data_IF_320998236566
#
_entry.id   IF_320998236566
#
_cell.length_a   1.000
_cell.length_b   1.000
_cell.length_c   1.000
_cell.angle_alpha   90.00
_cell.angle_beta   90.00
_cell.angle_gamma   90.00
#
_symmetry.space_group_name_H-M   'P 1'
#
loop_
_entity.id
_entity.type
_entity.pdbx_description
1 polymer ?
#
# COMPACT_ATOMS: atom_id res chain seq x y z
N UNK A 1 -0.18 30.71 19.12
CA UNK A 1 0.30 30.20 18.18
C UNK A 1 0.41 28.67 18.18
N UNK A 2 -0.78 28.19 17.35
CA UNK A 2 -0.34 27.09 17.15
C UNK A 2 0.50 26.26 16.80
N UNK A 3 1.33 25.33 17.12
CA UNK A 3 2.81 24.25 16.02
C UNK A 3 2.02 24.57 14.86
N UNK A 4 3.10 24.38 13.53
CA UNK A 4 2.50 23.94 12.59
C UNK A 4 2.15 22.34 12.33
N UNK A 5 0.88 22.24 11.75
CA UNK A 5 0.33 20.44 11.58
C UNK A 5 1.37 20.42 10.52
N UNK A 6 2.37 19.27 10.71
CA UNK A 6 3.39 18.73 9.93
C UNK A 6 2.74 18.15 8.72
N UNK A 7 3.45 17.25 7.87
CA UNK A 7 3.21 16.69 6.87
C UNK A 7 1.94 15.59 7.03
N UNK A 8 1.58 15.32 6.32
CA UNK A 8 0.33 14.29 6.21
C UNK A 8 1.04 12.92 5.72
N UNK A 9 2.01 12.44 5.41
CA UNK A 9 2.98 11.57 4.88
C UNK A 9 4.16 11.10 6.14
N UNK A 10 4.01 10.06 6.55
CA UNK A 10 5.24 9.39 7.06
C UNK A 10 6.70 10.22 7.11
N UNK A 11 7.64 10.13 7.46
CA UNK A 11 8.77 10.88 7.29
C UNK A 11 9.74 10.01 5.62
N UNK A 12 9.55 8.83 6.28
CA UNK A 12 10.73 8.10 4.71
C UNK A 12 9.72 8.87 3.61
N UNK A 13 8.71 8.80 3.31
CA UNK A 13 8.09 9.52 1.96
C UNK A 13 8.51 10.77 1.69
N UNK A 14 8.94 11.72 2.75
CA UNK A 14 9.61 12.81 2.64
C UNK A 14 11.04 12.91 1.85
N UNK A 15 12.04 11.39 1.99
CA UNK A 15 13.16 11.25 1.44
C UNK A 15 13.62 10.29 0.03
N UNK A 16 12.53 10.70 -0.92
CA UNK A 16 11.85 9.69 -1.93
C UNK A 16 11.39 10.80 -3.19
N UNK A 17 12.27 10.69 -4.43
CA UNK A 17 11.49 11.85 -5.48
C UNK A 17 10.23 12.01 -5.47
N UNK A 18 9.68 13.03 -5.65
CA UNK A 18 8.55 13.77 -5.50
C UNK A 18 7.65 12.51 -6.76
N UNK A 19 7.99 12.65 -7.86
CA UNK A 19 7.60 11.74 -8.76
C UNK A 19 6.78 10.17 -8.37
N UNK A 20 7.93 10.04 -7.23
CA UNK A 20 7.67 8.41 -6.26
C UNK A 20 6.43 8.85 -5.37
N UNK A 21 6.44 10.02 -4.74
CA UNK A 21 5.01 10.53 -3.82
C UNK A 21 3.85 10.50 -4.89
N UNK A 22 4.15 10.73 -5.74
CA UNK A 22 3.08 11.39 -6.46
C UNK A 22 2.14 10.12 -6.92
N UNK A 23 2.93 8.69 -7.16
CA UNK A 23 2.42 7.80 -7.31
C UNK A 23 1.98 7.30 -5.99
N UNK A 24 2.36 7.45 -4.54
CA UNK A 24 1.88 6.39 -3.91
C UNK A 24 0.90 7.24 -3.12
N UNK A 25 0.47 8.76 -4.16
CA UNK A 25 -0.80 9.47 -3.16
C UNK A 25 -2.03 9.27 -4.51
N UNK A 26 -1.62 8.60 -5.35
CA UNK A 26 -2.62 8.53 -6.43
C UNK A 26 -3.19 7.05 -6.33
N UNK A 27 -2.18 6.10 -5.65
CA UNK A 27 -2.39 4.96 -4.81
C UNK A 27 -3.13 5.15 -3.60
N UNK A 28 -3.31 6.26 -2.90
CA UNK A 28 -4.06 6.37 -1.44
C UNK A 28 -5.42 6.53 -1.92
N UNK A 29 -6.07 6.78 -2.82
CA UNK A 29 -7.35 6.84 -3.12
C UNK A 29 -7.96 6.09 -3.39
N UNK A 30 -8.21 5.32 -2.78
CA UNK A 30 -9.43 3.87 -2.89
C UNK A 30 -9.97 3.77 -4.34
N UNK A 31 -10.51 2.83 -5.19
CA UNK A 31 -10.80 3.16 -6.50
C UNK A 31 -12.25 3.40 -6.15
N UNK A 32 -13.01 4.11 -7.23
CA UNK A 32 -14.36 4.40 -7.12
C UNK A 32 -15.06 3.64 -7.77
N UNK A 33 -16.54 2.84 -7.51
CA UNK A 33 -17.07 2.30 -7.83
C UNK A 33 -16.95 0.87 -6.97
N UNK A 34 -16.35 0.56 -6.01
CA UNK A 34 -16.43 -0.56 -5.26
C UNK A 34 -17.21 -0.19 -3.42
N UNK A 35 -17.88 -1.36 -3.26
CA UNK A 35 -18.70 -1.34 -2.49
C UNK A 35 -18.05 -1.04 -0.97
N UNK A 36 -18.83 -0.16 0.04
CA UNK A 36 -17.85 -0.13 1.35
C UNK A 36 -17.41 -1.34 1.87
N UNK A 37 -17.79 -2.33 1.70
CA UNK A 37 -17.09 -3.67 2.88
C UNK A 37 -16.47 -4.52 1.90
N UNK A 38 -15.98 -3.87 0.80
CA UNK A 38 -15.07 -4.90 -0.05
C UNK A 38 -13.98 -5.05 0.27
N UNK A 39 -13.54 -6.66 0.12
CA UNK A 39 -12.29 -7.38 1.16
C UNK A 39 -11.04 -6.46 0.58
N UNK A 40 -11.07 -6.23 -0.20
CA UNK A 40 -9.71 -5.11 -1.11
C UNK A 40 -9.08 -4.34 -0.34
N UNK A 41 -9.82 -3.42 0.63
CA UNK A 41 -9.97 -2.39 1.21
C UNK A 41 -9.56 -1.99 2.78
N UNK A 42 -9.17 -3.65 3.12
CA UNK A 42 -8.07 -3.94 4.04
C UNK A 42 -7.12 -3.75 3.53
N UNK A 43 -6.78 -4.19 2.81
CA UNK A 43 -5.09 -3.97 1.98
C UNK A 43 -4.97 -2.40 1.88
N UNK A 44 -5.83 -1.57 1.36
CA UNK A 44 -5.86 -0.23 0.99
C UNK A 44 -5.60 0.29 2.74
N UNK A 45 -6.38 -0.17 3.11
CA UNK A 45 -6.33 0.39 4.86
C UNK A 45 -4.45 0.19 5.09
N UNK A 46 -3.99 -0.54 4.85
CA UNK A 46 -3.03 -1.29 5.21
C UNK A 46 -1.88 -0.02 4.22
N UNK A 47 -2.28 -0.11 3.14
CA UNK A 47 -1.32 0.58 2.47
C UNK A 47 -1.03 2.12 2.79
N UNK A 48 -2.16 2.50 2.91
CA UNK A 48 -2.16 4.04 3.56
C UNK A 48 -1.45 4.38 5.02
N UNK A 49 -1.74 2.90 6.17
CA UNK A 49 -0.62 3.09 7.29
C UNK A 49 0.18 3.29 6.75
N UNK A 50 1.17 2.37 5.82
CA UNK A 50 2.70 2.87 5.38
C UNK A 50 2.72 3.94 5.02
N UNK A 51 2.09 4.87 4.39
CA UNK A 51 2.34 6.47 3.78
C UNK A 51 2.19 7.03 4.41
N UNK A 52 0.65 7.43 5.08
CA UNK A 52 0.41 8.33 6.24
C UNK A 52 0.59 8.44 7.15
N UNK A 53 0.80 8.98 8.02
CA UNK A 53 0.26 9.50 9.62
C UNK A 53 -1.10 9.45 9.40
N UNK A 54 -1.23 8.80 11.17
CA UNK A 54 -2.91 8.64 11.50
C UNK A 54 -3.48 10.47 11.97
N UNK A 55 -4.37 10.12 11.29
CA UNK A 55 -4.76 11.65 11.35
C UNK A 55 -5.51 11.91 12.86
N UNK A 56 -5.71 11.37 14.05
CA UNK A 56 -6.01 10.84 15.01
C UNK A 56 -5.04 10.90 16.04
N UNK A 57 -4.10 10.22 15.48
CA UNK A 57 -3.05 9.79 16.34
C UNK A 57 -1.60 10.18 15.82
N UNK A 58 -1.45 11.41 15.14
CA UNK A 58 -0.34 11.97 14.27
C UNK A 58 1.24 11.20 14.25
N UNK A 59 0.71 10.02 14.02
CA UNK A 59 1.91 9.20 13.86
C UNK A 59 1.67 8.11 12.88
N UNK A 60 2.67 7.23 12.64
CA UNK A 60 2.49 6.10 11.51
C UNK A 60 1.82 4.90 12.24
N UNK A 61 1.28 4.19 12.08
CA UNK A 61 0.85 3.11 12.28
C UNK A 61 1.60 1.96 11.61
N UNK A 62 2.66 1.19 12.26
CA UNK A 62 3.59 0.48 11.63
C UNK A 62 2.76 -1.26 11.75
N UNK A 63 1.76 -1.41 12.41
CA UNK A 63 1.46 -2.84 12.69
C UNK A 63 0.02 -2.94 12.19
N UNK A 64 -0.14 -3.77 11.29
CA UNK A 64 -1.41 -3.92 10.50
C UNK A 64 -2.53 -3.90 11.35
N UNK A 65 -2.48 -4.71 12.68
CA UNK A 65 -3.84 -4.74 13.98
C UNK A 65 -3.59 -3.59 14.51
N UNK A 66 -2.76 -2.79 14.80
CA UNK A 66 -2.98 -1.90 16.02
C UNK A 66 -4.12 -1.29 15.58
N UNK A 67 -5.02 -1.16 16.92
CA UNK A 67 -5.75 0.15 16.72
C UNK A 67 -6.13 1.53 16.65
N UNK A 68 -6.53 2.41 16.24
CA UNK A 68 -6.64 3.55 16.10
C UNK A 68 -6.17 3.92 13.54
N UNK A 69 -6.38 5.02 13.86
CA UNK A 69 -6.63 5.11 12.14
C UNK A 69 -8.35 5.37 11.64
N UNK A 70 -9.19 5.32 12.43
CA UNK A 70 -10.25 5.34 11.85
C UNK A 70 -10.95 4.35 11.03
N UNK A 71 -11.70 4.50 9.62
CA UNK A 71 -12.38 4.01 8.58
C UNK A 71 -11.21 3.71 7.95
N UNK A 72 -10.34 5.26 7.47
CA UNK A 72 -9.45 5.33 6.36
C UNK A 72 -8.43 4.79 6.56
N UNK A 73 -7.42 4.27 8.01
CA UNK A 73 -6.44 3.68 8.37
C UNK A 73 -7.01 2.89 9.34
N UNK A 74 -7.80 2.22 9.75
CA UNK A 74 -8.11 1.40 10.36
C UNK A 74 -7.47 -0.18 10.41
N UNK A 75 -7.10 -1.04 11.66
CA UNK A 75 -6.59 -2.07 11.75
C UNK A 75 -7.96 -3.25 10.32
N UNK A 76 -6.49 -4.21 10.55
CA UNK A 76 -6.92 -5.72 10.23
C UNK A 76 -7.77 -6.23 11.54
N UNK A 77 -8.15 -6.77 11.77
CA UNK A 77 -9.32 -7.48 12.73
C UNK A 77 -9.84 -8.46 11.97
N UNK A 78 -10.09 -9.91 13.86
CA UNK A 78 -10.44 -10.77 13.30
C UNK A 78 -11.79 -11.01 12.49
N UNK A 79 -12.60 -9.57 12.19
CA UNK A 79 -13.97 -9.86 11.91
C UNK A 79 -13.64 -9.61 10.28
N UNK A 80 -12.33 -8.54 9.97
CA UNK A 80 -12.22 -8.93 8.53
C UNK A 80 -11.96 -10.18 7.88
N UNK A 81 -10.96 -10.58 8.57
CA UNK A 81 -10.44 -12.34 8.38
C UNK A 81 -11.62 -13.44 8.59
N UNK A 82 -12.48 -13.43 9.27
CA UNK A 82 -13.72 -13.98 9.25
C UNK A 82 -14.48 -14.24 8.01
N UNK A 83 -14.36 -12.61 7.43
CA UNK A 83 -15.69 -12.17 6.83
C UNK A 83 -15.15 -12.36 5.10
N UNK A 84 -13.73 -12.51 5.31
CA UNK A 84 -12.55 -13.29 3.95
C UNK A 84 -12.38 -14.55 3.72
N UNK A 85 -12.88 -15.16 4.76
CA UNK A 85 -12.82 -16.87 5.07
C UNK A 85 -11.36 -16.76 5.62
N UNK A 86 -10.77 -16.31 5.85
CA UNK A 86 -9.68 -16.90 6.70
C UNK A 86 -9.20 -16.98 7.78
N UNK A 87 -10.36 -17.09 8.57
CA UNK A 87 -10.37 -17.61 10.31
C UNK A 87 -11.84 -18.40 10.45
N UNK A 88 -11.23 -19.40 10.86
CA UNK A 88 -12.45 -19.78 11.52
C UNK A 88 -12.47 -20.57 12.87
N UNK A 89 -11.53 -19.70 13.97
CA UNK A 89 -11.00 -19.99 15.21
C UNK A 89 -12.31 -19.68 16.21
N UNK A 90 -11.99 -20.09 17.51
CA UNK A 90 -12.88 -19.36 17.94
C UNK A 90 -12.17 -18.24 19.41
N UNK A 91 -10.92 -17.91 18.60
CA UNK A 91 -10.04 -17.27 19.64
C UNK A 91 -9.99 -15.57 19.29
N UNK A 92 -10.36 -14.91 20.75
CA UNK A 92 -10.15 -13.54 20.69
C UNK A 92 -9.54 -12.71 19.81
N UNK A 93 -9.35 -11.29 19.82
CA UNK A 93 -8.90 -9.86 19.08
C UNK A 93 -7.67 -10.47 18.60
N UNK A 94 -6.71 -9.79 17.58
CA UNK A 94 -5.56 -9.77 17.06
C UNK A 94 -5.25 -9.04 18.24
N UNK A 95 -3.98 -9.24 18.78
CA UNK A 95 -3.01 -8.43 19.59
C UNK A 95 -1.51 -8.41 19.16
N UNK A 96 -1.86 -7.47 17.97
CA UNK A 96 0.07 -7.18 17.45
C UNK A 96 0.39 -7.95 16.33
N UNK A 97 1.71 -7.59 15.61
CA UNK A 97 2.23 -8.30 14.94
C UNK A 97 2.97 -9.93 15.35
N UNK A 98 2.36 -10.74 15.15
CA UNK A 98 2.48 -11.79 15.40
C UNK A 98 3.01 -12.78 14.24
N UNK A 99 3.25 -13.89 14.37
CA UNK A 99 3.72 -14.62 13.38
C UNK A 99 2.66 -15.15 12.76
N UNK A 100 1.27 -15.86 13.49
CA UNK A 100 0.38 -16.49 13.55
C UNK A 100 -0.90 -14.96 12.79
N UNK A 101 -0.53 -14.25 13.21
CA UNK A 101 -1.42 -13.16 12.51
C UNK A 101 -0.99 -12.77 11.32
N UNK A 102 0.53 -12.62 11.50
CA UNK A 102 1.08 -12.58 9.90
C UNK A 102 0.70 -13.79 8.79
N UNK A 103 1.11 -14.60 9.31
CA UNK A 103 -0.19 -16.14 8.47
C UNK A 103 -0.72 -15.93 7.52
N UNK A 104 -2.02 -14.99 8.61
CA UNK A 104 -3.23 -14.55 8.33
C UNK A 104 -3.50 -13.48 7.38
N UNK A 105 -2.87 -12.37 7.74
CA UNK A 105 -2.99 -11.57 6.82
C UNK A 105 -1.87 -11.13 5.69
N UNK A 106 -1.12 -11.77 5.21
CA UNK A 106 -0.28 -12.58 4.45
C UNK A 106 -1.14 -13.31 3.01
N UNK A 107 -2.49 -13.70 3.87
CA UNK A 107 -3.13 -14.14 2.78
C UNK A 107 -4.51 -13.15 2.23
N UNK A 108 -4.29 -12.05 3.20
CA UNK A 108 -5.15 -10.74 2.05
C UNK A 108 -4.68 -10.28 0.73
N UNK A 109 -3.41 -10.83 0.53
CA UNK A 109 -2.79 -10.80 -0.62
C UNK A 109 -3.41 -11.43 -1.78
N UNK A 110 -3.29 -12.94 -1.52
CA UNK A 110 -4.47 -13.70 -2.15
C UNK A 110 -6.12 -13.23 -3.00
N UNK A 111 -6.61 -12.88 -1.35
CA UNK A 111 -7.99 -12.10 -1.53
C UNK A 111 -7.87 -11.03 -2.47
N UNK A 112 -7.05 -10.05 -2.34
CA UNK A 112 -6.67 -9.05 -3.48
C UNK A 112 -6.78 -9.53 -4.94
N UNK A 113 -6.23 -10.50 -5.44
CA UNK A 113 -5.83 -11.12 -6.65
C UNK A 113 -6.98 -11.99 -6.68
N UNK A 114 -7.91 -12.34 -6.23
CA UNK A 114 -9.03 -13.18 -6.74
C UNK A 114 -10.16 -11.93 -6.99
N UNK A 115 -10.24 -10.79 -6.90
CA UNK A 115 -10.92 -9.62 -6.81
C UNK A 115 -10.17 -8.45 -7.57
N UNK A 116 -8.86 -8.59 -8.04
CA UNK A 116 -8.74 -7.67 -9.24
C UNK A 116 -9.51 -6.90 -10.27
N UNK A 117 -9.81 -8.28 -10.96
CA UNK A 117 -11.20 -7.98 -11.69
C UNK A 117 -11.90 -7.06 -11.56
N UNK A 118 -12.39 -6.86 -10.68
CA UNK A 118 -13.38 -5.56 -10.09
C UNK A 118 -13.13 -4.46 -9.61
N UNK A 119 -11.56 -4.02 -9.84
CA UNK A 119 -10.90 -2.91 -9.35
C UNK A 119 -10.82 -2.31 -11.22
N UNK A 120 -10.71 -1.23 -11.08
CA UNK A 120 -10.73 -0.29 -11.81
C UNK A 120 -8.93 -0.28 -12.47
N UNK A 121 -8.71 -0.48 -14.06
CA UNK A 121 -7.13 -1.00 -14.30
C UNK A 121 -6.33 0.19 -13.40
N UNK A 122 -6.98 1.42 -14.21
CA UNK A 122 -5.95 2.60 -13.79
C UNK A 122 -5.76 2.41 -12.22
N UNK A 123 -6.21 2.28 -11.30
CA UNK A 123 -5.82 2.53 -9.68
C UNK A 123 -5.58 0.90 -9.92
N UNK A 124 -5.63 -0.34 -10.48
CA UNK A 124 -4.48 -1.23 -10.52
C UNK A 124 -3.14 -1.01 -10.65
N UNK A 125 -2.77 -0.43 -11.83
CA UNK A 125 -1.53 -0.04 -11.82
C UNK A 125 -1.39 0.75 -10.80
N UNK A 126 -1.56 2.02 -10.41
CA UNK A 126 -1.11 3.06 -9.47
C UNK A 126 -0.36 1.86 -8.37
N UNK A 127 -1.59 1.15 -7.64
CA UNK A 127 -1.28 0.62 -6.60
C UNK A 127 -0.52 -0.90 -6.37
N UNK A 128 -0.01 -1.13 -7.60
CA UNK A 128 0.94 -2.11 -8.33
C UNK A 128 2.44 -0.92 -7.61
N UNK A 129 2.47 -0.23 -8.21
CA UNK A 129 3.86 0.50 -8.72
C UNK A 129 4.27 1.39 -6.74
N UNK A 130 2.64 1.59 -6.48
CA UNK A 130 2.61 1.89 -4.77
C UNK A 130 3.46 0.94 -4.02
N UNK A 131 2.92 -0.49 -3.86
CA UNK A 131 3.47 -1.41 -3.78
C UNK A 131 5.00 -1.77 -3.83
N UNK A 132 5.54 -1.60 -5.31
CA UNK A 132 6.99 -1.59 -5.13
C UNK A 132 8.00 -0.46 -4.59
N UNK A 133 7.41 0.87 -4.59
CA UNK A 133 7.66 1.96 -4.12
C UNK A 133 7.71 1.94 -2.50
N UNK A 134 7.14 1.08 -2.14
CA UNK A 134 7.15 1.00 -0.75
C UNK A 134 8.02 -0.05 -0.32
N UNK A 135 7.85 -1.02 -1.31
CA UNK A 135 8.64 -2.66 -0.95
C UNK A 135 10.15 -2.13 -1.46
N UNK A 136 10.63 -1.10 -1.71
CA UNK A 136 11.96 -0.05 -1.87
C UNK A 136 12.24 0.13 -0.63
N UNK A 137 11.64 1.25 -0.51
CA UNK A 137 12.09 2.53 0.63
C UNK A 137 11.51 2.61 1.77
N UNK A 138 10.13 1.62 1.95
CA UNK A 138 9.89 1.97 3.16
C UNK A 138 10.85 1.43 4.86
N UNK A 139 10.92 2.60 5.70
CA UNK A 139 11.92 2.73 6.64
C UNK A 139 11.86 1.57 7.59
N UNK A 140 11.23 0.43 7.33
CA UNK A 140 10.58 -1.27 8.22
C UNK A 140 11.07 -2.15 7.37
N UNK A 141 11.85 -3.06 7.70
CA UNK A 141 12.27 -4.01 6.45
C UNK A 141 10.56 -4.70 6.20
N UNK A 142 9.99 -5.11 7.69
CA UNK A 142 9.24 -6.08 7.36
C UNK A 142 8.18 -5.17 6.23
N UNK A 143 7.73 -4.24 6.90
CA UNK A 143 6.81 -3.59 5.55
C UNK A 143 7.12 -3.53 4.40
N UNK A 144 8.66 -3.07 4.44
CA UNK A 144 9.37 -3.52 2.67
C UNK A 144 9.00 -4.81 1.89
N UNK A 145 9.28 -5.54 3.06
CA UNK A 145 9.58 -7.07 2.25
C UNK A 145 8.07 -7.48 2.27
N UNK A 146 7.26 -7.11 3.09
CA UNK A 146 6.06 -7.67 2.63
C UNK A 146 5.33 -6.70 1.38
N UNK A 147 5.50 -5.83 1.62
CA UNK A 147 5.02 -4.92 -0.44
C UNK A 147 5.93 -5.70 -1.00
N UNK A 148 7.26 -5.83 -1.52
CA UNK A 148 7.80 -6.41 -2.16
C UNK A 148 7.27 -7.75 -2.54
N UNK A 149 7.28 -8.61 -1.78
CA UNK A 149 5.90 -9.63 -2.42
C UNK A 149 4.93 -9.83 -2.63
N UNK A 150 4.27 -8.22 -2.22
CA UNK A 150 2.86 -8.18 -3.02
C UNK A 150 3.18 -7.58 -4.83
N UNK A 151 4.02 -6.70 -4.63
CA UNK A 151 4.35 -6.35 -5.95
C UNK A 151 5.10 -7.14 -7.20
N UNK A 152 5.44 -8.53 -6.63
CA UNK A 152 5.66 -9.51 -7.51
C UNK A 152 4.83 -10.27 -7.85
N UNK A 153 3.65 -10.92 -6.71
CA UNK A 153 2.49 -11.81 -7.02
C UNK A 153 1.99 -10.69 -7.78
N UNK A 154 2.09 -9.44 -7.67
CA UNK A 154 0.67 -9.02 -8.40
C UNK A 154 0.91 -8.14 -10.13
N UNK A 155 2.27 -8.58 -10.49
CA UNK A 155 3.25 -8.39 -11.40
C UNK A 155 3.00 -9.85 -12.20
N UNK A 156 3.54 -10.58 -11.24
CA UNK A 156 2.98 -11.91 -11.92
C UNK A 156 1.95 -12.51 -12.54
N UNK A 157 0.63 -12.16 -11.63
CA UNK A 157 -0.78 -12.17 -12.43
C UNK A 157 -0.99 -11.44 -13.32
N UNK A 158 -0.65 -9.85 -13.50
CA UNK A 158 -0.71 -9.29 -14.98
C UNK A 158 -0.22 -9.64 -15.88
N UNK A 159 0.87 -10.95 -15.79
CA UNK A 159 1.69 -11.45 -17.02
C UNK A 159 2.99 -10.17 -17.03
N UNK A 160 3.43 -9.07 -16.28
CA UNK A 160 4.24 -8.11 -16.47
C UNK A 160 5.69 -8.80 -16.30
N UNK A 161 6.77 -8.12 -16.60
CA UNK A 161 8.05 -8.49 -16.21
C UNK A 161 7.97 -7.48 -14.54
N UNK A 162 8.59 -8.00 -13.79
CA UNK A 162 9.14 -6.67 -12.42
C UNK A 162 10.03 -6.57 -12.70
N UNK A 163 9.38 -5.17 -12.51
CA UNK A 163 10.84 -3.90 -13.06
C UNK A 163 11.86 -3.95 -11.71
N UNK A 164 13.07 -3.92 -11.96
CA UNK A 164 13.96 -3.79 -10.87
C UNK A 164 13.86 -2.21 -10.21
N UNK A 165 14.63 -2.55 -9.05
CA UNK A 165 14.80 -1.08 -8.10
C UNK A 165 15.44 0.38 -9.02
N UNK A 166 16.31 -0.07 -9.36
CA UNK A 166 16.98 0.98 -10.35
C UNK A 166 16.23 1.50 -11.74
N UNK A 167 15.55 0.35 -12.31
CA UNK A 167 14.95 1.18 -13.52
C UNK A 167 13.18 1.63 -12.98
N UNK A 168 12.96 1.22 -11.92
CA UNK A 168 11.88 1.87 -11.18
C UNK A 168 12.43 3.24 -10.55
N UNK A 169 13.43 3.51 -10.12
CA UNK A 169 14.21 4.89 -9.71
C UNK A 169 14.52 5.55 -10.82
N UNK A 170 14.57 5.19 -11.96
CA UNK A 170 15.06 6.12 -13.02
C UNK A 170 13.86 6.33 -13.65
N UNK A 171 12.88 5.45 -13.95
CA UNK A 171 11.44 5.78 -14.40
C UNK A 171 10.52 6.90 -13.35
N UNK A 172 10.79 7.11 -11.87
CA UNK A 172 10.47 7.75 -11.46
C UNK A 172 11.29 8.78 -10.46
N UNK A 173 12.31 9.37 -11.18
CA UNK A 173 13.39 9.86 -11.36
C UNK A 173 12.46 11.38 -11.25
N UNK A 174 13.00 12.34 -10.67
CA UNK A 174 12.81 14.01 -10.49
C UNK A 174 13.61 14.46 -11.71
N UNK A 175 14.76 13.54 -12.66
CA UNK A 175 15.46 13.64 -13.65
C UNK A 175 14.86 14.01 -15.12
N UNK A 176 14.54 15.63 -15.42
CA UNK A 176 13.83 15.65 -16.32
C UNK A 176 14.39 15.08 -17.69
N UNK A 177 15.37 14.81 -17.82
CA UNK A 177 16.00 14.01 -18.97
C UNK A 177 16.01 12.79 -19.03
N UNK A 178 15.99 11.97 -18.03
CA UNK A 178 15.78 10.78 -17.56
C UNK A 178 14.19 10.52 -17.94
N UNK A 179 13.55 11.21 -17.95
CA UNK A 179 11.78 10.93 -18.02
C UNK A 179 11.85 10.90 -19.68
N UNK A 180 12.63 12.44 -20.08
CA UNK A 180 12.30 12.47 -21.57
C UNK A 180 13.01 11.70 -22.45
N UNK A 181 13.95 10.55 -22.12
CA UNK A 181 14.61 9.74 -22.70
C UNK A 181 13.69 8.44 -23.01
N UNK A 182 12.69 8.28 -21.76
CA UNK A 182 11.58 6.81 -22.14
C UNK A 182 10.54 7.33 -22.68
N UNK A 183 10.06 8.59 -22.77
CA UNK A 183 8.67 9.01 -23.59
C UNK A 183 8.13 9.10 -24.73
N UNK A 184 7.90 8.40 -25.56
CA UNK A 184 7.20 8.12 -26.74
C UNK A 184 6.16 9.11 -27.02
N UNK A 185 5.59 9.58 -25.94
CA UNK A 185 4.56 10.98 -26.57
C UNK A 185 4.86 12.38 -25.68
N UNK A 186 6.46 13.08 -25.98
CA UNK A 186 5.95 14.15 -25.63
C UNK A 186 5.23 15.09 -25.57
N UNK A 187 4.24 15.32 -24.41
CA UNK A 187 3.63 16.56 -24.29
C UNK A 187 4.62 17.89 -24.42
N UNK A 188 3.57 18.18 -25.45
CA UNK A 188 4.11 19.78 -25.91
C UNK A 188 3.93 20.82 -24.95
#
# INVERSE_FOLDING_TARGET
MREPIGPAQQPWVLNIPIMQQSVLFAAVRAPDGIRKNHPVKVLLRWYRRCVLLSAFDQRALTDPFEPGGGSFTGPFTVTHARSAGLWLGDIGDFNGWTEECSRIFDQMRLVYLEHVDELPHHFQLHFMHGAQIIGVHHSDDKIADWWRHFYHMIVNDAHLHPETDDEMNMRLSDDREEWKRREVVTAV
#
